data_IF_618426960036
#
_entry.id   IF_618426960036
#
_cell.length_a   1.000
_cell.length_b   1.000
_cell.length_c   1.000
_cell.angle_alpha   90.00
_cell.angle_beta   90.00
_cell.angle_gamma   90.00
#
_symmetry.space_group_name_H-M   'P 1'
#
loop_
_entity.id
_entity.type
_entity.pdbx_description
1 polymer ?
#
# COMPACT_ATOMS: atom_id res chain seq x y z
N UNK A 1 20.24 18.65 8.95
CA UNK A 1 20.09 17.55 9.85
C UNK A 1 19.58 16.41 9.59
N UNK A 2 18.06 16.60 10.20
CA UNK A 2 17.08 15.82 10.49
C UNK A 2 16.62 15.02 8.79
N UNK A 3 17.20 15.71 7.67
CA UNK A 3 17.18 14.59 6.78
C UNK A 3 18.26 13.34 6.90
N UNK A 4 19.03 13.57 7.31
CA UNK A 4 20.12 12.73 8.00
C UNK A 4 19.68 11.70 8.46
N UNK A 5 18.95 12.32 9.86
CA UNK A 5 18.93 11.23 10.79
C UNK A 5 17.25 10.79 10.29
N UNK A 6 16.68 10.71 9.68
CA UNK A 6 15.25 10.47 8.90
C UNK A 6 16.11 9.18 8.13
N UNK A 7 17.29 9.40 7.25
CA UNK A 7 17.88 8.67 6.24
C UNK A 7 18.50 7.69 7.07
N UNK A 8 19.07 7.62 8.07
CA UNK A 8 19.82 6.55 9.17
C UNK A 8 18.61 6.17 9.80
N UNK A 9 17.37 6.66 10.23
CA UNK A 9 16.55 5.82 10.91
C UNK A 9 15.75 4.45 9.70
N UNK A 10 15.48 4.92 8.40
CA UNK A 10 14.82 3.99 6.94
C UNK A 10 15.91 3.32 6.92
N UNK A 11 17.39 3.35 6.94
CA UNK A 11 17.91 2.71 6.54
C UNK A 11 18.85 1.25 7.59
N UNK A 12 18.20 1.89 8.96
CA UNK A 12 18.58 0.52 10.14
C UNK A 12 17.44 -0.40 9.95
N UNK A 13 16.43 -0.35 9.25
CA UNK A 13 15.83 -1.55 9.18
C UNK A 13 16.31 -2.82 8.35
N UNK A 14 17.73 -2.39 7.50
CA UNK A 14 18.24 -3.48 6.62
C UNK A 14 19.29 -4.36 7.55
N UNK A 15 19.58 -3.35 8.78
CA UNK A 15 20.52 -4.31 9.79
C UNK A 15 19.87 -4.96 10.90
N UNK A 16 18.26 -4.56 11.56
CA UNK A 16 17.62 -4.86 11.97
C UNK A 16 17.11 -5.91 11.77
N UNK A 17 16.84 -7.22 12.82
CA UNK A 17 15.83 -8.03 12.84
C UNK A 17 14.62 -8.20 12.14
N UNK A 18 14.38 -8.92 11.09
CA UNK A 18 15.11 -10.18 10.13
C UNK A 18 16.10 -9.38 9.69
N UNK A 19 17.52 -9.56 9.45
CA UNK A 19 18.72 -8.89 8.89
C UNK A 19 18.69 -8.96 7.45
N UNK A 20 18.94 -8.10 6.24
CA UNK A 20 19.08 -8.20 5.15
C UNK A 20 20.67 -8.72 4.39
N UNK A 21 21.58 -8.95 5.50
CA UNK A 21 23.04 -9.35 5.34
C UNK A 21 22.79 -10.75 5.07
N UNK A 22 22.70 -11.27 4.20
CA UNK A 22 22.98 -12.32 3.71
C UNK A 22 23.73 -12.86 2.18
N UNK A 23 24.21 -13.94 1.89
CA UNK A 23 24.63 -14.00 0.74
C UNK A 23 23.57 -14.08 -0.25
N UNK A 24 22.28 -14.78 -0.17
CA UNK A 24 21.32 -14.88 -0.88
C UNK A 24 19.96 -14.89 0.21
N UNK A 25 19.06 -14.68 -0.81
CA UNK A 25 17.85 -14.68 -0.04
C UNK A 25 17.10 -15.52 -0.58
N UNK A 26 17.55 -16.22 -1.41
CA UNK A 26 17.33 -17.60 -1.23
C UNK A 26 16.94 -18.81 -0.10
N UNK A 27 15.64 -19.26 -0.08
CA UNK A 27 15.74 -19.96 1.22
C UNK A 27 16.20 -21.12 1.56
N UNK A 28 16.92 -21.90 -0.29
CA UNK A 28 16.96 -22.94 -0.22
C UNK A 28 18.73 -23.29 0.49
N UNK A 29 19.32 -21.76 0.18
CA UNK A 29 20.58 -21.59 -0.14
C UNK A 29 20.71 -20.31 1.15
N UNK A 30 20.08 -19.99 1.91
CA UNK A 30 20.56 -18.96 2.70
C UNK A 30 21.62 -19.47 3.68
N UNK A 31 22.30 -18.31 3.64
CA UNK A 31 23.53 -18.16 5.04
C UNK A 31 22.51 -17.70 6.31
N UNK A 32 23.28 -17.62 7.25
CA UNK A 32 22.80 -17.27 8.56
C UNK A 32 23.15 -15.87 8.26
N UNK A 33 22.11 -15.37 8.79
CA UNK A 33 21.98 -13.78 8.62
C UNK A 33 22.47 -13.17 10.03
N UNK A 34 23.53 -12.13 9.60
CA UNK A 34 24.23 -11.58 10.75
C UNK A 34 23.41 -11.12 11.68
N UNK A 35 23.33 -11.23 13.17
CA UNK A 35 22.17 -10.98 13.81
C UNK A 35 22.97 -9.29 14.78
N UNK A 36 22.51 -8.35 15.01
CA UNK A 36 23.29 -6.97 15.42
C UNK A 36 22.57 -7.85 17.40
N UNK A 37 23.96 -7.51 17.93
CA UNK A 37 23.74 -7.73 19.48
C UNK A 37 22.49 -6.34 19.62
N UNK A 38 21.66 -6.92 21.13
CA UNK A 38 19.89 -6.29 20.98
C UNK A 38 20.25 -4.81 21.58
N UNK A 39 21.12 -4.25 22.22
CA UNK A 39 21.86 -2.98 22.41
C UNK A 39 22.27 -2.19 21.12
N UNK A 40 22.64 -2.95 20.31
CA UNK A 40 23.27 -1.79 19.04
C UNK A 40 22.20 -0.60 18.65
N UNK A 41 20.91 -1.55 17.66
CA UNK A 41 20.05 -0.83 17.17
C UNK A 41 19.20 -0.25 17.87
N UNK A 42 19.04 -0.41 18.75
CA UNK A 42 18.01 0.24 19.92
C UNK A 42 18.69 1.62 20.72
N UNK A 43 20.05 1.55 20.80
CA UNK A 43 20.83 3.12 20.99
C UNK A 43 20.78 3.57 19.71
N UNK A 44 20.75 3.69 18.28
CA UNK A 44 20.86 4.20 17.63
C UNK A 44 19.67 4.99 17.25
N UNK A 45 18.26 4.18 17.52
CA UNK A 45 17.24 4.18 17.08
C UNK A 45 16.96 5.10 18.29
N UNK A 46 17.06 5.06 19.66
CA UNK A 46 16.46 6.12 20.66
C UNK A 46 17.91 7.98 20.51
N UNK A 47 19.05 7.55 19.85
CA UNK A 47 19.63 8.79 19.13
C UNK A 47 18.76 9.68 18.50
N UNK A 48 17.88 8.91 17.63
CA UNK A 48 17.07 9.09 16.23
C UNK A 48 15.80 10.02 16.80
N UNK A 49 15.15 9.40 17.97
CA UNK A 49 14.50 9.21 18.81
C UNK A 49 14.04 10.59 19.35
N UNK A 50 15.61 10.95 20.34
CA UNK A 50 16.00 12.31 20.98
C UNK A 50 16.07 13.30 20.23
N UNK A 51 16.86 13.27 18.97
CA UNK A 51 16.71 14.12 17.81
C UNK A 51 15.12 14.97 17.45
N UNK A 52 14.48 14.45 17.44
CA UNK A 52 13.09 14.19 16.82
C UNK A 52 12.31 15.49 17.85
N UNK A 53 12.28 14.38 19.34
CA UNK A 53 11.76 15.19 20.45
C UNK A 53 12.07 16.66 20.54
N UNK A 54 13.57 16.80 20.36
CA UNK A 54 14.27 18.21 20.05
C UNK A 54 13.83 18.80 19.25
N UNK A 55 13.74 18.55 18.11
CA UNK A 55 13.04 19.39 17.00
C UNK A 55 11.65 19.50 17.32
N UNK A 56 10.89 18.84 17.78
CA UNK A 56 9.56 18.71 18.26
C UNK A 56 9.45 19.85 19.72
N UNK A 57 10.28 19.87 19.93
CA UNK A 57 10.62 21.15 21.26
C UNK A 57 10.57 22.51 20.78
N UNK A 58 11.52 22.47 20.43
CA UNK A 58 11.99 23.81 18.84
C UNK A 58 11.25 24.20 18.27
N UNK A 59 10.05 23.50 17.10
CA UNK A 59 9.03 23.96 16.98
C UNK A 59 7.70 24.37 17.69
N UNK A 60 7.41 23.48 18.74
CA UNK A 60 6.67 24.04 19.82
C UNK A 60 6.90 25.38 20.59
N UNK A 61 8.08 25.58 20.53
CA UNK A 61 8.52 27.14 21.43
C UNK A 61 8.38 27.96 20.33
N UNK A 62 8.76 27.68 19.12
CA UNK A 62 9.05 28.84 17.61
C UNK A 62 7.48 29.37 17.63
N UNK A 63 6.45 28.18 17.32
CA UNK A 63 4.93 28.58 16.81
C UNK A 63 4.04 28.62 17.85
N UNK A 64 4.37 28.63 18.94
CA UNK A 64 3.58 29.02 20.74
C UNK A 64 2.39 27.58 20.28
N UNK A 65 1.98 27.74 21.70
CA UNK A 65 0.97 26.42 22.53
C UNK A 65 -0.32 26.87 21.62
N UNK A 66 -1.02 27.78 21.17
CA UNK A 66 -2.39 27.99 20.40
C UNK A 66 -2.48 27.70 19.07
N UNK A 67 -1.21 27.92 18.39
CA UNK A 67 -1.63 27.83 16.69
C UNK A 67 -1.10 26.06 16.68
N UNK A 68 0.01 25.49 18.14
CA UNK A 68 0.21 24.58 18.08
C UNK A 68 -0.97 23.49 17.79
N UNK A 69 -1.95 23.44 18.40
CA UNK A 69 -2.99 22.84 18.83
C UNK A 69 -4.06 23.00 17.81
N UNK A 70 -3.79 24.12 16.53
CA UNK A 70 -4.61 23.70 15.45
C UNK A 70 -3.62 23.18 14.32
N UNK A 71 -2.80 22.77 14.31
CA UNK A 71 -1.82 22.12 13.51
C UNK A 71 -1.97 20.63 13.30
N UNK A 72 -3.07 19.63 12.56
CA UNK A 72 -3.06 18.89 12.74
C UNK A 72 -1.96 17.73 12.27
N UNK A 73 -0.86 17.97 11.42
CA UNK A 73 0.55 17.47 11.33
C UNK A 73 1.38 17.63 12.73
N UNK A 74 1.39 18.56 13.25
CA UNK A 74 2.29 18.52 14.72
C UNK A 74 1.85 17.87 15.52
N UNK A 75 0.29 17.69 15.95
CA UNK A 75 -0.70 16.68 16.55
C UNK A 75 -0.34 15.51 16.54
N UNK A 76 -0.49 15.28 14.79
CA UNK A 76 -0.11 13.57 14.53
C UNK A 76 1.68 13.17 15.03
N UNK A 77 2.60 14.79 14.45
CA UNK A 77 4.11 14.12 14.96
C UNK A 77 4.23 13.75 16.33
N UNK A 78 3.52 14.35 17.52
CA UNK A 78 3.81 14.04 18.80
C UNK A 78 3.23 13.15 19.41
N UNK A 79 2.34 12.79 18.65
CA UNK A 79 1.34 11.13 19.11
C UNK A 79 2.30 9.99 18.59
N UNK A 80 2.90 10.15 17.12
CA UNK A 80 3.94 9.18 16.80
C UNK A 80 4.93 8.81 17.47
N UNK A 81 5.65 10.22 17.94
CA UNK A 81 6.85 10.43 18.74
C UNK A 81 6.44 9.57 20.10
N UNK A 82 5.41 10.09 20.63
CA UNK A 82 5.29 9.57 22.04
C UNK A 82 4.58 8.13 21.83
N UNK A 83 3.95 7.57 21.14
CA UNK A 83 3.69 6.16 20.56
C UNK A 83 5.44 5.33 20.53
N UNK A 84 6.01 5.89 19.93
CA UNK A 84 7.12 5.34 19.36
C UNK A 84 8.20 5.10 20.46
N UNK A 85 8.14 6.23 21.30
CA UNK A 85 8.87 6.14 23.17
C UNK A 85 8.23 4.82 23.49
N UNK A 86 7.47 5.08 23.68
CA UNK A 86 6.54 3.53 24.51
C UNK A 86 6.70 2.48 24.39
N UNK A 87 6.51 1.93 22.77
CA UNK A 87 7.34 0.77 22.10
C UNK A 87 8.70 0.60 22.41
N UNK A 88 9.97 2.09 22.77
CA UNK A 88 11.10 1.89 22.63
C UNK A 88 10.97 0.98 24.03
N UNK A 89 10.44 1.39 24.79
CA UNK A 89 10.89 1.33 26.51
C UNK A 89 10.19 0.01 26.39
N UNK A 90 8.97 -1.03 25.81
CA UNK A 90 8.40 -2.07 26.01
C UNK A 90 9.55 -2.93 25.09
N UNK A 91 9.83 -2.58 24.26
CA UNK A 91 10.59 -3.14 23.48
C UNK A 91 12.29 -3.31 24.48
N UNK A 92 13.12 -2.35 25.05
CA UNK A 92 14.10 -2.60 26.04
C UNK A 92 13.75 -3.48 27.18
N UNK A 93 12.73 -3.04 27.80
CA UNK A 93 12.33 -4.44 28.73
C UNK A 93 11.72 -5.46 29.06
N UNK A 94 11.31 -5.84 27.41
CA UNK A 94 11.81 -7.17 27.08
C UNK A 94 12.91 -8.02 26.55
N UNK A 95 13.95 -7.37 26.38
CA UNK A 95 14.94 -7.43 26.29
C UNK A 95 15.47 -7.94 24.74
N UNK A 96 14.67 -7.05 23.47
CA UNK A 96 14.44 -7.45 22.17
C UNK A 96 14.08 -8.63 21.83
N UNK A 97 13.47 -9.57 22.83
CA UNK A 97 12.33 -10.39 22.63
C UNK A 97 11.19 -10.16 22.01
N UNK A 98 10.55 -9.05 21.44
CA UNK A 98 9.81 -8.36 21.34
C UNK A 98 9.37 -9.07 19.62
N UNK A 99 8.23 -9.95 18.71
CA UNK A 99 8.36 -10.28 17.39
C UNK A 99 7.55 -9.28 16.65
N UNK A 100 7.00 -8.56 17.00
CA UNK A 100 6.37 -7.11 16.29
C UNK A 100 6.69 -5.90 16.80
N UNK A 101 7.42 -5.28 15.82
CA UNK A 101 7.66 -3.78 16.48
C UNK A 101 7.14 -2.68 15.91
N UNK A 102 6.14 -2.18 16.32
CA UNK A 102 4.86 -1.31 15.57
C UNK A 102 5.75 0.12 15.06
N UNK A 103 6.70 0.49 16.03
CA UNK A 103 7.46 1.88 15.84
C UNK A 103 8.28 2.11 14.62
N UNK A 104 8.11 0.54 13.76
CA UNK A 104 9.10 0.43 12.31
C UNK A 104 7.90 1.00 11.21
N UNK A 105 6.79 0.36 11.32
CA UNK A 105 5.44 1.20 10.72
C UNK A 105 5.55 2.19 10.62
N UNK A 106 5.84 2.99 11.81
CA UNK A 106 5.68 4.82 11.96
C UNK A 106 7.09 5.40 11.32
N UNK A 107 8.00 4.92 10.63
CA UNK A 107 8.94 5.48 10.44
C UNK A 107 9.07 6.74 9.06
N UNK A 108 8.09 5.82 8.33
CA UNK A 108 7.85 6.38 7.39
C UNK A 108 7.01 8.57 7.39
N UNK A 109 6.49 8.21 8.20
CA UNK A 109 5.69 9.13 9.10
C UNK A 109 6.69 10.56 9.08
N UNK A 110 8.25 10.21 9.64
CA UNK A 110 8.90 10.91 10.10
C UNK A 110 9.59 11.86 8.52
N UNK A 111 9.48 11.26 7.60
CA UNK A 111 9.71 11.50 5.99
C UNK A 111 8.80 12.92 5.67
N UNK A 112 7.13 12.12 5.72
CA UNK A 112 5.87 12.73 5.28
C UNK A 112 5.84 14.20 5.96
N UNK A 113 6.34 14.34 7.15
CA UNK A 113 6.25 15.35 8.15
C UNK A 113 7.47 16.53 7.76
N UNK A 114 8.25 16.23 7.31
CA UNK A 114 9.27 16.69 6.96
C UNK A 114 9.16 17.62 5.60
N UNK A 115 8.41 16.96 4.84
CA UNK A 115 8.37 16.94 3.34
C UNK A 115 7.29 18.16 3.51
N UNK A 116 7.17 19.04 3.08
CA UNK A 116 6.14 20.16 2.44
C UNK A 116 4.99 19.71 1.38
N UNK A 117 6.25 18.92 0.14
CA UNK A 117 6.01 18.27 -0.98
C UNK A 117 4.87 17.31 -0.71
N UNK A 118 5.40 16.32 -0.10
CA UNK A 118 4.76 14.89 0.39
C UNK A 118 3.13 15.45 0.87
N UNK A 119 3.52 16.49 1.97
CA UNK A 119 1.95 16.51 2.86
C UNK A 119 1.13 17.14 1.72
N UNK A 120 1.65 18.05 0.57
CA UNK A 120 0.70 18.72 -0.67
C UNK A 120 0.21 17.33 -1.71
N UNK A 121 1.11 16.65 -1.96
CA UNK A 121 0.55 15.21 -2.74
C UNK A 121 -0.17 14.59 -2.18
N UNK A 122 -0.06 14.25 -0.84
CA UNK A 122 -1.03 13.63 0.09
C UNK A 122 -2.58 14.23 0.30
N UNK A 123 -2.58 15.23 0.26
CA UNK A 123 -3.62 16.32 0.35
C UNK A 123 -4.10 16.19 -0.98
N UNK A 124 -3.81 16.34 -2.39
CA UNK A 124 -3.92 15.99 -3.53
C UNK A 124 -4.80 14.74 -3.84
N UNK A 125 -3.96 13.37 -3.24
CA UNK A 125 -4.66 12.12 -3.02
C UNK A 125 -5.87 12.13 -2.07
N UNK A 126 -5.50 12.96 -1.25
CA UNK A 126 -6.86 12.42 -0.48
C UNK A 126 -8.11 13.37 -1.14
N UNK A 127 -7.99 14.18 -1.84
CA UNK A 127 -9.25 14.91 -2.78
C UNK A 127 -9.22 14.67 -3.89
N UNK A 128 -9.05 13.47 -4.43
CA UNK A 128 -8.96 12.40 -5.94
C UNK A 128 -9.69 11.32 -5.56
N UNK A 129 -9.07 10.56 -4.27
CA UNK A 129 -9.68 9.32 -3.72
C UNK A 129 -11.54 9.38 -4.24
N UNK A 130 -12.47 9.91 -3.51
CA UNK A 130 -14.07 10.19 -3.97
C UNK A 130 -14.22 9.84 -5.03
N UNK A 131 -13.45 10.46 -6.64
CA UNK A 131 -13.99 10.75 -8.01
C UNK A 131 -13.57 8.84 -8.26
N UNK A 132 -11.84 8.62 -7.68
CA UNK A 132 -11.73 7.17 -8.56
C UNK A 132 -12.86 6.36 -7.60
N UNK A 133 -13.08 6.37 -6.31
CA UNK A 133 -14.14 5.17 -5.79
C UNK A 133 -15.17 5.34 -6.40
N UNK A 134 -15.91 5.84 -7.26
CA UNK A 134 -17.16 5.85 -8.13
C UNK A 134 -16.68 4.54 -9.30
N UNK A 135 -15.46 4.77 -10.11
CA UNK A 135 -15.20 3.98 -10.77
C UNK A 135 -14.81 2.40 -10.30
N UNK A 136 -13.98 2.21 -8.98
CA UNK A 136 -13.49 1.25 -8.34
C UNK A 136 -14.83 0.66 -7.71
N UNK A 137 -15.94 1.56 -7.36
CA UNK A 137 -17.40 0.89 -7.25
C UNK A 137 -17.83 0.50 -8.36
N UNK A 138 -18.29 0.51 -9.58
CA UNK A 138 -18.14 -0.20 -10.80
C UNK A 138 -17.46 -1.42 -11.02
N UNK A 139 -16.18 -1.08 -10.86
CA UNK A 139 -15.53 -2.51 -10.68
C UNK A 139 -15.71 -3.41 -9.98
N UNK A 140 -16.41 -3.29 -8.90
CA UNK A 140 -16.42 -4.25 -8.36
C UNK A 140 -17.99 -4.77 -8.18
N UNK A 141 -18.95 -3.97 -8.57
CA UNK A 141 -20.00 -4.29 -9.60
C UNK A 141 -19.84 -5.61 -10.63
N UNK A 142 -18.98 -4.91 -11.60
CA UNK A 142 -18.16 -5.95 -12.80
C UNK A 142 -17.92 -7.28 -12.09
N UNK A 143 -17.26 -7.22 -11.42
CA UNK A 143 -16.56 -8.26 -10.95
C UNK A 143 -17.54 -9.43 -9.75
N UNK A 144 -18.52 -8.62 -9.01
CA UNK A 144 -19.57 -9.17 -8.12
C UNK A 144 -20.15 -10.10 -9.62
N UNK A 145 -20.89 -9.04 -10.33
CA UNK A 145 -22.08 -9.34 -11.51
C UNK A 145 -21.41 -10.91 -12.23
N UNK A 146 -20.36 -10.92 -12.58
CA UNK A 146 -19.88 -11.89 -13.61
C UNK A 146 -19.15 -13.12 -12.77
N UNK A 147 -19.10 -12.92 -11.13
CA UNK A 147 -18.78 -14.01 -9.81
C UNK A 147 -20.15 -14.75 -9.87
N UNK A 148 -20.98 -14.34 -9.84
CA UNK A 148 -22.61 -14.74 -9.80
C UNK A 148 -22.79 -15.21 -10.80
N UNK A 149 -22.37 -14.83 -12.01
CA UNK A 149 -22.83 -15.74 -13.40
C UNK A 149 -22.08 -16.43 -13.71
N UNK A 150 -20.67 -16.61 -13.76
CA UNK A 150 -19.69 -17.89 -13.25
C UNK A 150 -19.96 -19.01 -12.37
N UNK A 151 -20.43 -18.71 -11.04
CA UNK A 151 -20.73 -19.50 -10.63
C UNK A 151 -22.01 -20.55 -11.62
N UNK A 152 -23.13 -19.38 -11.44
CA UNK A 152 -24.51 -20.32 -11.84
C UNK A 152 -24.27 -21.05 -13.25
N UNK A 153 -22.97 -20.57 -14.00
CA UNK A 153 -22.96 -21.27 -15.17
C UNK A 153 -21.77 -22.68 -15.20
N UNK A 154 -20.92 -22.62 -13.95
CA UNK A 154 -20.21 -23.75 -14.45
C UNK A 154 -20.19 -24.64 -12.93
N UNK A 155 -20.95 -24.07 -11.59
CA UNK A 155 -21.21 -24.73 -11.07
C UNK A 155 -22.14 -26.00 -11.26
N UNK A 156 -22.75 -26.81 -12.24
CA UNK A 156 -23.64 -27.17 -12.98
C UNK A 156 -22.93 -28.52 -13.68
N UNK A 157 -21.74 -29.15 -13.58
CA UNK A 157 -21.22 -29.92 -14.11
C UNK A 157 -21.03 -30.99 -13.50
N UNK A 158 -22.22 -32.24 -13.94
CA UNK A 158 -22.31 -33.38 -13.18
C UNK A 158 -21.62 -34.11 -13.00
N UNK A 159 -20.40 -34.16 -13.65
CA UNK A 159 -19.21 -35.23 -13.68
C UNK A 159 -17.76 -35.23 -12.76
N UNK A 160 -17.62 -35.44 -11.57
CA UNK A 160 -16.83 -35.38 -10.67
C UNK A 160 -15.56 -36.07 -10.93
N UNK A 161 -15.31 -36.96 -12.13
CA UNK A 161 -14.51 -37.62 -12.91
C UNK A 161 -13.73 -36.87 -13.94
N UNK A 162 -14.40 -35.84 -14.53
CA UNK A 162 -13.77 -35.11 -15.49
C UNK A 162 -13.22 -33.65 -15.08
N UNK A 163 -13.86 -33.38 -14.11
CA UNK A 163 -14.43 -31.77 -13.89
C UNK A 163 -13.34 -31.22 -12.84
N UNK A 164 -12.08 -32.25 -11.99
CA UNK A 164 -11.15 -31.53 -10.81
C UNK A 164 -10.64 -30.28 -10.85
N UNK A 165 -10.06 -29.82 -12.06
CA UNK A 165 -9.93 -28.52 -12.51
C UNK A 165 -10.82 -27.10 -12.43
N UNK A 166 -11.86 -27.27 -12.87
CA UNK A 166 -13.69 -26.55 -11.79
C UNK A 166 -13.69 -26.09 -10.40
N UNK A 167 -13.30 -27.32 -9.95
CA UNK A 167 -13.34 -27.00 -8.61
C UNK A 167 -12.48 -25.80 -8.12
N UNK A 168 -11.04 -25.81 -8.45
CA UNK A 168 -10.27 -24.93 -8.00
C UNK A 168 -10.85 -23.59 -8.34
N UNK A 169 -11.08 -23.51 -9.96
CA UNK A 169 -11.71 -21.83 -9.55
C UNK A 169 -13.25 -21.31 -9.76
N UNK A 170 -14.06 -22.24 -10.06
CA UNK A 170 -15.54 -21.80 -9.59
C UNK A 170 -16.61 -22.44 -8.47
N UNK A 171 -15.77 -22.98 -7.46
CA UNK A 171 -16.47 -23.59 -6.16
C UNK A 171 -17.03 -22.73 -5.51
N UNK A 172 -16.51 -21.56 -5.03
CA UNK A 172 -17.19 -20.53 -3.74
C UNK A 172 -17.11 -19.40 -4.64
N UNK A 173 -17.82 -18.55 -4.01
CA UNK A 173 -17.59 -17.36 -4.18
C UNK A 173 -16.65 -16.51 -4.19
N UNK A 174 -15.74 -16.82 -2.96
CA UNK A 174 -14.16 -16.01 -2.86
C UNK A 174 -13.12 -16.85 -4.19
N UNK A 175 -13.31 -17.85 -3.98
CA UNK A 175 -12.35 -18.75 -5.25
C UNK A 175 -12.60 -17.99 -6.33
N UNK A 176 -13.92 -17.62 -7.00
CA UNK A 176 -14.45 -17.31 -7.93
C UNK A 176 -14.09 -15.69 -8.78
N UNK A 177 -14.25 -15.03 -7.06
CA UNK A 177 -14.11 -13.84 -7.34
C UNK A 177 -12.54 -13.69 -7.59
N UNK A 178 -11.61 -14.55 -7.17
CA UNK A 178 -10.35 -14.55 -6.98
C UNK A 178 -9.79 -14.70 -8.32
N UNK A 179 -10.26 -15.81 -9.15
CA UNK A 179 -10.08 -16.14 -10.69
C UNK A 179 -10.08 -15.08 -11.46
N UNK A 180 -11.56 -14.25 -11.34
CA UNK A 180 -11.76 -13.16 -12.00
C UNK A 180 -11.01 -12.14 -11.85
N UNK A 181 -10.76 -11.74 -10.73
CA UNK A 181 -10.15 -10.51 -10.72
C UNK A 181 -8.21 -10.68 -11.08
N UNK A 182 -7.53 -12.25 -11.10
CA UNK A 182 -6.75 -12.18 -11.42
C UNK A 182 -6.79 -12.29 -12.93
N UNK A 183 -7.72 -12.96 -13.35
CA UNK A 183 -8.18 -12.44 -15.20
C UNK A 183 -8.45 -10.92 -15.66
N UNK A 184 -8.54 -10.37 -14.12
CA UNK A 184 -9.13 -8.98 -14.99
C UNK A 184 -7.51 -8.62 -14.89
N UNK A 185 -6.67 -8.50 -14.81
CA UNK A 185 -5.08 -8.33 -14.50
C UNK A 185 -4.72 -9.08 -15.59
N UNK A 186 -4.91 -10.25 -16.50
CA UNK A 186 -4.89 -11.30 -17.96
C UNK A 186 -3.82 -12.30 -16.91
N UNK A 187 -3.50 -12.05 -16.16
CA UNK A 187 -2.48 -13.09 -15.38
C UNK A 187 -2.93 -14.53 -15.59
N UNK A 188 -3.44 -15.29 -15.61
CA UNK A 188 -3.98 -16.60 -15.61
C UNK A 188 -4.91 -16.72 -16.97
N UNK A 189 -4.92 -15.86 -17.95
CA UNK A 189 -5.64 -16.32 -19.64
C UNK A 189 -4.48 -17.33 -20.07
N UNK A 190 -4.62 -18.44 -20.66
CA UNK A 190 -5.98 -18.55 -20.49
C UNK A 190 -6.46 -20.22 -20.05
N UNK A 191 -5.19 -20.09 -18.91
CA UNK A 191 -5.49 -20.87 -18.17
C UNK A 191 -7.09 -21.42 -17.80
N UNK A 192 -7.16 -20.25 -17.22
CA UNK A 192 -8.91 -20.09 -16.06
C UNK A 192 -10.24 -20.69 -17.44
N UNK A 193 -9.55 -20.49 -18.68
CA UNK A 193 -10.84 -20.98 -19.26
C UNK A 193 -10.65 -22.29 -19.95
N UNK A 194 -9.48 -22.62 -20.29
CA UNK A 194 -9.09 -23.94 -20.80
C UNK A 194 -10.50 -25.30 -20.41
N UNK A 195 -10.44 -25.23 -18.94
CA UNK A 195 -11.30 -26.30 -18.44
C UNK A 195 -12.90 -25.89 -19.11
N UNK A 196 -13.16 -24.82 -19.14
CA UNK A 196 -15.12 -24.43 -20.01
C UNK A 196 -14.65 -24.78 -21.29
N UNK A 197 -13.48 -24.20 -21.77
CA UNK A 197 -13.08 -24.16 -23.46
C UNK A 197 -13.37 -25.32 -24.03
N UNK A 198 -13.01 -26.65 -23.28
CA UNK A 198 -12.11 -28.11 -23.78
C UNK A 198 -14.22 -29.13 -23.28
N UNK A 199 -14.92 -28.20 -22.15
CA UNK A 199 -16.48 -28.69 -22.35
C UNK A 199 -17.06 -28.60 -23.64
N UNK A 200 -17.38 -27.06 -23.89
CA UNK A 200 -17.91 -26.26 -24.98
C UNK A 200 -17.20 -24.87 -25.66
N UNK A 201 -16.79 -24.89 -26.42
CA UNK A 201 -16.02 -23.84 -27.27
C UNK A 201 -17.07 -22.16 -27.41
N UNK A 202 -18.23 -22.69 -26.27
CA UNK A 202 -18.99 -21.43 -25.97
C UNK A 202 -18.94 -21.08 -25.15
N UNK A 203 -18.29 -21.26 -24.45
CA UNK A 203 -18.05 -20.96 -22.76
C UNK A 203 -16.73 -19.89 -23.68
N UNK A 204 -16.20 -19.58 -24.19
CA UNK A 204 -15.49 -18.68 -24.26
C UNK A 204 -15.85 -17.40 -24.19
N UNK A 205 -16.69 -17.32 -24.85
CA UNK A 205 -17.68 -15.38 -24.58
C UNK A 205 -18.01 -15.18 -23.30
N UNK A 206 -17.82 -16.23 -22.13
CA UNK A 206 -18.08 -15.20 -20.96
C UNK A 206 -16.66 -15.05 -21.00
N UNK A 207 -15.74 -15.68 -20.90
CA UNK A 207 -14.55 -14.98 -20.44
C UNK A 207 -13.91 -14.00 -21.61
N UNK A 208 -14.70 -14.22 -22.77
CA UNK A 208 -13.54 -12.77 -23.69
C UNK A 208 -15.01 -11.47 -23.29
N UNK A 209 -16.32 -11.88 -22.71
CA UNK A 209 -16.86 -10.42 -22.83
C UNK A 209 -16.67 -9.82 -21.88
N UNK A 210 -15.89 -10.54 -20.32
CA UNK A 210 -15.60 -10.29 -19.07
C UNK A 210 -14.65 -9.56 -19.63
N UNK A 211 -12.89 -9.97 -20.33
CA UNK A 211 -12.37 -9.40 -20.26
C UNK A 211 -12.07 -7.83 -21.16
N UNK A 212 -13.10 -8.08 -22.21
CA UNK A 212 -13.74 -6.79 -23.18
C UNK A 212 -14.19 -5.62 -22.17
N UNK A 213 -14.91 -5.71 -21.32
CA UNK A 213 -15.97 -5.18 -20.48
C UNK A 213 -14.42 -4.61 -19.31
N UNK A 214 -14.01 -5.68 -18.52
CA UNK A 214 -13.29 -5.15 -17.72
C UNK A 214 -11.97 -4.55 -17.97
N UNK A 215 -11.02 -5.21 -18.88
CA UNK A 215 -9.76 -4.62 -18.89
C UNK A 215 -9.81 -3.36 -20.29
N UNK A 216 -10.82 -3.57 -20.97
CA UNK A 216 -10.95 -2.45 -22.61
C UNK A 216 -11.61 -1.42 -21.72
N UNK A 217 -12.71 -1.64 -21.17
CA UNK A 217 -13.88 -0.67 -21.12
C UNK A 217 -13.12 0.23 -19.59
N UNK A 218 -13.72 -0.91 -18.37
CA UNK A 218 -12.77 -0.48 -17.23
C UNK A 218 -11.53 0.68 -16.54
N UNK A 219 -10.55 -0.50 -17.22
CA UNK A 219 -9.44 -0.05 -16.62
C UNK A 219 -9.69 1.53 -17.62
N UNK A 220 -8.96 0.84 -18.83
CA UNK A 220 -9.07 2.27 -20.06
C UNK A 220 -9.47 3.85 -18.86
N UNK A 221 -11.01 3.37 -18.75
CA UNK A 221 -11.70 4.24 -18.16
C UNK A 221 -11.50 4.91 -16.88
N UNK A 222 -10.61 3.96 -15.99
CA UNK A 222 -9.85 4.74 -14.80
C UNK A 222 -8.50 5.48 -14.85
N UNK A 223 -7.95 4.62 -15.58
CA UNK A 223 -6.75 5.60 -16.41
C UNK A 223 -7.22 6.90 -16.76
N UNK A 224 -8.16 7.12 -17.37
CA UNK A 224 -8.62 8.25 -18.10
C UNK A 224 -9.13 9.41 -16.91
N UNK A 225 -9.79 8.60 -15.77
CA UNK A 225 -10.35 9.26 -14.84
C UNK A 225 -9.06 9.86 -13.98
N UNK A 226 -7.92 9.19 -13.78
CA UNK A 226 -6.90 9.21 -12.77
C UNK A 226 -6.27 10.18 -13.40
N UNK A 227 -6.02 10.29 -14.93
CA UNK A 227 -5.51 11.40 -16.12
C UNK A 227 -5.61 12.57 -15.76
N UNK A 228 -7.41 13.00 -15.87
CA UNK A 228 -7.68 14.30 -15.41
C UNK A 228 -7.83 15.02 -14.37
N UNK A 229 -7.91 14.03 -13.01
CA UNK A 229 -7.95 14.19 -11.67
C UNK A 229 -5.72 14.95 -11.81
N UNK A 230 -5.09 14.18 -12.19
CA UNK A 230 -3.75 14.92 -12.33
C UNK A 230 -3.22 16.00 -12.94
N UNK A 231 -4.02 15.79 -14.32
CA UNK A 231 -3.58 17.45 -14.98
C UNK A 231 -4.92 18.39 -14.12
N UNK A 232 -5.94 18.22 -14.01
CA UNK A 232 -6.31 19.14 -12.88
C UNK A 232 -5.63 19.64 -11.73
N UNK A 233 -4.73 19.06 -10.75
CA UNK A 233 -3.76 19.41 -10.15
C UNK A 233 -2.57 19.94 -10.64
N UNK A 234 -1.95 19.52 -11.76
CA UNK A 234 -0.72 20.18 -12.41
C UNK A 234 -1.11 21.58 -12.82
N UNK A 235 -1.92 21.77 -13.31
CA UNK A 235 -2.54 23.09 -14.01
C UNK A 235 -2.97 23.71 -12.27
N UNK A 236 -3.81 23.48 -11.39
CA UNK A 236 -3.68 24.65 -10.38
C UNK A 236 -2.17 24.81 -9.58
N UNK A 237 -0.80 23.84 -9.49
CA UNK A 237 0.37 24.26 -9.21
C UNK A 237 1.06 24.78 -9.96
N UNK A 238 0.71 24.92 -11.22
CA UNK A 238 1.55 25.89 -12.23
C UNK A 238 0.73 27.70 -11.97
N UNK A 239 -0.72 27.38 -12.03
CA UNK A 239 -1.05 29.02 -11.42
C UNK A 239 -0.85 29.10 -10.17
N UNK A 240 -0.77 28.49 -9.49
CA UNK A 240 -0.25 29.00 -7.55
C UNK A 240 1.75 29.27 -7.74
N UNK A 241 2.36 28.88 -9.04
CA UNK A 241 3.64 29.12 -8.84
C UNK A 241 3.75 30.91 -9.93
N UNK A 242 2.66 30.57 -10.82
CA UNK A 242 2.65 31.93 -11.43
C UNK A 242 2.20 32.87 -10.97
N UNK A 243 1.23 32.84 -10.12
CA UNK A 243 1.10 34.13 -9.20
C UNK A 243 2.04 34.64 -8.28
N UNK A 244 2.44 33.52 -7.62
CA UNK A 244 3.70 33.59 -6.53
C UNK A 244 4.89 34.41 -7.53
N UNK A 245 5.10 33.95 -8.77
CA UNK A 245 5.86 34.72 -9.72
C UNK A 245 5.92 36.38 -10.52
N UNK A 246 4.49 37.25 -9.90
CA UNK A 246 3.94 38.06 -10.50
C UNK A 246 3.42 38.68 -9.53
N UNK A 247 3.40 38.15 -8.02
CA UNK A 247 3.44 39.30 -6.43
C UNK A 247 4.93 39.41 -6.10
N UNK A 248 6.13 39.37 -7.02
CA UNK A 248 7.30 39.91 -7.04
C UNK A 248 7.63 40.44 -7.86
#
# INVERSE_FOLDING_TARGET
>A
FLGLTIAVLLLLAFVERPSSLSISSDPRFRSPAWQPPCGFTESFEMLCLLIFCLDLAVKSYLIGWEEFRKNKWLIAYTAVIVFSIIDWVLSVSMVCDERLRVRRLLRPFFLLQNSSLMKKTLKCIKRTLPEIASVILLLALHLCLFTMIGMLLFAKSEDPKRNGEWELHFKDFSSSLTSLLVLLTTANNPDVMIPAYSLNRGYSIFFVSFSVIGTYCLMNLLTAIIYNQFRGYLLKQCFEACFKSCDI
#
